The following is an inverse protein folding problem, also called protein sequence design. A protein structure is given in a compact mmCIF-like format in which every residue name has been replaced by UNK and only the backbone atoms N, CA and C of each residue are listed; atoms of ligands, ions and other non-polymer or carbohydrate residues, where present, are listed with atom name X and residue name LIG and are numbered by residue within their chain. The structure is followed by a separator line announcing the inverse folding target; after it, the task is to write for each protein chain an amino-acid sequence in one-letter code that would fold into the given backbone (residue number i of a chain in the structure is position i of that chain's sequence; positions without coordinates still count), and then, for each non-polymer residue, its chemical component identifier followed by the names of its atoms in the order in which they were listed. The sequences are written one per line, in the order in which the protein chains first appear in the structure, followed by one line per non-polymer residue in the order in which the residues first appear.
data_IF_528512189573
#
_entry.id   IF_528512189573
#
_cell.length_a   1.000
_cell.length_b   1.000
_cell.length_c   1.000
_cell.angle_alpha   90.00
_cell.angle_beta   90.00
_cell.angle_gamma   90.00
#
_symmetry.space_group_name_H-M   'P 1'
#
loop_
_entity.id
_entity.type
_entity.pdbx_description
1 polymer ?
#
# COMPACT_ATOMS: atom_id res chain seq x y z
N UNK A 1 9.70 8.43 2.08
CA UNK A 1 10.47 7.98 1.17
C UNK A 1 10.73 6.64 1.23
N UNK A 2 10.39 5.57 0.28
CA UNK A 2 9.98 4.43 0.51
C UNK A 2 10.95 3.20 -0.50
N UNK A 3 12.15 2.13 -0.35
CA UNK A 3 13.08 1.58 -0.72
C UNK A 3 12.10 -0.42 -0.71
N UNK A 4 12.17 -0.49 -2.15
CA UNK A 4 12.00 -1.62 -2.54
C UNK A 4 13.22 -2.31 -2.62
N UNK A 5 13.53 -3.24 -2.43
CA UNK A 5 14.27 -4.81 -2.34
C UNK A 5 13.73 -5.56 -3.35
N UNK A 6 14.59 -5.52 -4.52
CA UNK A 6 14.53 -6.73 -5.63
C UNK A 6 15.52 -7.50 -5.51
N UNK A 7 15.22 -9.06 -5.17
CA UNK A 7 15.93 -10.34 -5.68
C UNK A 7 15.53 -10.98 -7.14
N UNK A 8 16.19 -10.09 -7.83
CA UNK A 8 16.06 -11.22 -9.25
C UNK A 8 16.84 -10.68 -10.11
N UNK A 9 17.37 -11.57 -11.39
CA UNK A 9 18.11 -11.47 -12.21
C UNK A 9 18.33 -10.63 -13.06
N UNK A 10 19.63 -10.31 -13.44
CA UNK A 10 19.79 -9.28 -14.44
C UNK A 10 19.61 -8.59 -15.28
N UNK A 11 18.51 -7.28 -15.51
CA UNK A 11 18.63 -6.52 -16.86
C UNK A 11 19.93 -5.32 -16.84
N UNK A 12 20.29 -5.67 -17.93
CA UNK A 12 21.48 -4.89 -18.11
C UNK A 12 21.02 -3.20 -18.32
N UNK A 13 19.91 -2.69 -18.25
CA UNK A 13 19.16 -1.46 -17.93
C UNK A 13 18.88 -1.04 -16.97
N UNK A 14 18.43 -1.99 -16.03
CA UNK A 14 18.73 -1.59 -14.69
C UNK A 14 19.86 -1.28 -13.99
N UNK A 15 21.23 -2.18 -14.29
CA UNK A 15 22.38 -2.18 -13.82
C UNK A 15 22.71 -0.16 -14.79
N UNK A 16 22.33 0.56 -15.82
CA UNK A 16 23.04 1.42 -16.72
C UNK A 16 22.41 2.50 -15.48
N UNK A 17 21.03 2.49 -15.34
CA UNK A 17 20.25 3.29 -14.16
C UNK A 17 20.72 3.68 -12.56
N UNK A 18 21.75 2.83 -12.17
CA UNK A 18 21.68 2.52 -10.53
C UNK A 18 23.00 2.83 -10.59
N UNK A 19 22.92 4.31 -9.62
CA UNK A 19 23.88 4.38 -8.33
C UNK A 19 24.22 3.20 -7.48
N UNK A 20 25.78 3.10 -7.10
CA UNK A 20 26.08 2.47 -6.05
C UNK A 20 25.45 3.30 -4.59
N UNK A 21 25.44 2.66 -3.71
CA UNK A 21 25.01 3.06 -2.28
C UNK A 21 26.30 3.53 -1.34
N UNK A 22 27.33 3.51 -1.84
CA UNK A 22 28.68 4.29 -1.43
C UNK A 22 28.40 5.90 -2.01
N UNK A 23 28.34 6.05 -3.01
CA UNK A 23 28.02 7.42 -4.11
C UNK A 23 26.87 8.37 -3.44
N UNK A 24 25.52 6.97 -3.33
CA UNK A 24 24.25 7.47 -2.39
C UNK A 24 24.64 7.93 -1.03
N UNK A 25 25.25 7.53 -0.06
CA UNK A 25 26.12 8.08 1.01
C UNK A 25 26.96 9.43 1.11
N UNK A 26 27.65 9.35 0.22
CA UNK A 26 28.64 10.81 -0.08
C UNK A 26 27.34 12.08 -0.60
N UNK A 27 26.85 11.73 -1.49
CA UNK A 27 25.93 12.81 -2.20
C UNK A 27 24.39 12.60 -1.61
N UNK A 28 24.30 12.18 -0.71
CA UNK A 28 22.86 12.10 -0.49
C UNK A 28 21.75 13.30 -0.57
N UNK A 29 22.05 14.78 -0.04
CA UNK A 29 21.53 15.88 -0.32
C UNK A 29 20.86 15.72 -1.95
N UNK A 30 22.08 15.42 -2.48
CA UNK A 30 21.42 15.66 -4.01
C UNK A 30 21.00 14.30 -4.71
N UNK A 31 20.87 13.34 -4.29
CA UNK A 31 20.02 12.50 -4.43
C UNK A 31 18.54 12.42 -3.93
N UNK A 32 18.16 12.43 -2.27
CA UNK A 32 17.13 13.53 -2.40
C UNK A 32 16.48 14.44 -2.92
N UNK A 33 17.23 14.98 -2.95
CA UNK A 33 16.43 16.39 -3.80
C UNK A 33 16.21 15.86 -4.93
N UNK A 34 17.03 15.22 -6.02
CA UNK A 34 16.59 14.30 -7.28
C UNK A 34 14.76 13.42 -7.31
N UNK A 35 15.49 12.71 -5.99
CA UNK A 35 14.04 11.52 -6.04
C UNK A 35 12.85 12.45 -5.60
N UNK A 36 13.02 13.43 -4.84
CA UNK A 36 11.56 14.89 -4.38
C UNK A 36 11.69 14.96 -5.98
N UNK A 37 12.25 16.16 -6.79
CA UNK A 37 12.04 16.61 -7.52
C UNK A 37 12.04 16.04 -8.82
N UNK A 38 12.72 15.18 -9.30
CA UNK A 38 13.00 14.67 -10.68
C UNK A 38 12.49 13.10 -11.18
N UNK A 39 12.89 12.44 -10.37
CA UNK A 39 12.76 11.00 -10.79
C UNK A 39 13.01 10.33 -9.84
N UNK A 40 12.44 9.00 -9.26
CA UNK A 40 13.28 7.79 -8.54
C UNK A 40 14.74 7.50 -8.98
N UNK A 41 15.23 6.76 -7.98
CA UNK A 41 16.63 6.44 -8.28
C UNK A 41 16.60 4.85 -7.52
N UNK A 42 16.83 4.48 -9.01
CA UNK A 42 17.66 2.94 -8.18
C UNK A 42 19.00 2.81 -7.98
N UNK A 43 19.32 2.19 -6.83
CA UNK A 43 20.47 1.81 -5.80
C UNK A 43 21.03 0.65 -5.98
N UNK A 44 22.27 0.46 -5.85
CA UNK A 44 22.86 -1.35 -5.93
C UNK A 44 23.69 -1.21 -4.51
N UNK A 45 23.46 -2.20 -3.59
CA UNK A 45 24.01 -2.40 -2.50
C UNK A 45 24.49 -4.10 -2.53
N UNK A 46 25.62 -4.21 -3.08
CA UNK A 46 26.45 -5.54 -3.25
C UNK A 46 25.51 -6.16 -4.21
N UNK A 47 24.73 -7.06 -4.33
CA UNK A 47 24.11 -8.04 -5.11
C UNK A 47 22.52 -7.40 -5.11
N UNK A 48 21.94 -6.57 -4.22
CA UNK A 48 20.67 -6.31 -3.88
C UNK A 48 20.67 -4.73 -4.47
N UNK A 49 19.49 -4.52 -4.87
CA UNK A 49 18.71 -3.41 -5.79
C UNK A 49 17.36 -3.07 -5.27
N UNK A 50 17.61 -1.62 -4.46
CA UNK A 50 16.91 -1.04 -4.34
C UNK A 50 16.20 0.08 -4.94
N UNK A 51 15.08 0.67 -5.12
CA UNK A 51 14.19 2.17 -5.42
C UNK A 51 13.87 2.70 -4.13
N UNK A 52 14.84 4.31 -4.68
CA UNK A 52 14.59 5.12 -3.51
C UNK A 52 13.64 6.25 -4.51
N UNK A 53 11.79 6.50 -4.03
CA UNK A 53 11.01 7.26 -4.70
C UNK A 53 10.62 8.22 -3.18
N UNK A 54 9.72 9.04 -4.47
CA UNK A 54 8.96 10.04 -3.44
C UNK A 54 7.09 9.10 -2.85
N UNK A 55 6.64 9.67 -2.55
CA UNK A 55 5.53 9.12 -1.88
C UNK A 55 4.69 9.50 -3.44
N UNK A 56 4.19 10.73 -3.33
CA UNK A 56 3.92 10.65 -4.58
C UNK A 56 3.80 9.68 -5.83
N UNK A 57 5.32 9.63 -6.33
CA UNK A 57 5.46 8.74 -7.21
C UNK A 57 4.51 6.93 -6.50
N UNK A 58 4.43 6.29 -5.77
CA UNK A 58 4.09 5.19 -4.74
C UNK A 58 2.26 5.64 -5.08
N UNK A 59 2.42 6.65 -4.70
CA UNK A 59 0.52 7.01 -5.11
C UNK A 59 0.17 6.85 -6.27
N UNK A 60 0.74 7.28 -7.22
CA UNK A 60 0.70 7.02 -8.77
C UNK A 60 0.64 5.49 -9.16
N UNK A 61 1.58 4.86 -8.78
CA UNK A 61 1.94 3.44 -8.97
C UNK A 61 0.57 2.77 -8.03
N UNK A 62 -0.20 3.10 -7.16
CA UNK A 62 -0.63 2.49 -6.37
C UNK A 62 -2.51 2.69 -6.96
N UNK A 63 -2.61 3.55 -7.50
CA UNK A 63 -3.91 4.39 -7.68
C UNK A 63 -4.88 3.43 -8.45
N UNK A 64 -4.40 2.51 -9.17
CA UNK A 64 -4.88 1.11 -9.68
C UNK A 64 -6.10 0.08 -8.59
N UNK A 65 -5.61 0.82 -7.67
CA UNK A 65 -5.57 -0.27 -6.83
C UNK A 65 -6.58 0.02 -5.50
N UNK A 66 -8.10 -0.20 -5.49
CA UNK A 66 -9.41 0.22 -5.02
C UNK A 66 -9.38 -0.96 -3.93
N UNK A 67 -10.13 -0.20 -2.91
CA UNK A 67 -10.88 -0.50 -2.17
C UNK A 67 -12.44 -1.00 -2.36
N UNK A 68 -12.64 -2.26 -2.55
CA UNK A 68 -14.35 -2.77 -3.20
C UNK A 68 -14.57 -3.77 -1.74
N UNK A 69 -15.82 -3.03 -1.21
CA UNK A 69 -16.69 -3.72 -0.12
C UNK A 69 -17.45 -4.41 -1.00
N UNK A 70 -18.12 -5.58 -0.73
CA UNK A 70 -19.48 -5.95 -1.47
C UNK A 70 -20.45 -5.62 0.43
N UNK A 71 -21.96 -4.91 0.31
CA UNK A 71 -22.80 -5.12 0.89
C UNK A 71 -23.71 -5.73 1.02
N UNK A 72 -24.37 -5.91 2.34
CA UNK A 72 -25.25 -6.68 2.61
C UNK A 72 -26.19 -6.31 3.89
N UNK A 73 -27.69 -6.13 3.38
CA UNK A 73 -28.44 -5.76 4.84
C UNK A 73 -28.81 -6.70 5.07
N UNK A 74 -28.67 -7.10 6.59
CA UNK A 74 -29.22 -7.83 7.84
C UNK A 74 -29.93 -7.99 7.86
N UNK A 75 -31.09 -9.03 8.62
CA UNK A 75 -32.25 -9.48 9.45
C UNK A 75 -32.97 -7.91 10.15
N UNK A 76 -31.71 -7.96 10.78
CA UNK A 76 -32.58 -6.71 11.54
C UNK A 76 -32.14 -5.11 11.00
N UNK A 77 -31.79 -4.93 9.48
CA UNK A 77 -31.86 -4.31 9.21
C UNK A 77 -30.60 -3.33 9.50
N UNK A 78 -29.47 -3.92 9.95
CA UNK A 78 -27.82 -3.25 9.64
C UNK A 78 -27.09 -3.86 8.80
N UNK A 79 -26.22 -2.93 8.07
CA UNK A 79 -25.19 -3.05 7.08
C UNK A 79 -23.78 -3.69 7.25
N UNK A 80 -24.09 -4.88 6.76
CA UNK A 80 -22.85 -5.13 6.69
C UNK A 80 -21.80 -5.14 5.47
N UNK A 81 -20.56 -5.06 5.54
CA UNK A 81 -19.48 -4.01 4.94
C UNK A 81 -18.43 -5.50 4.70
N UNK A 82 -18.28 -6.22 3.63
CA UNK A 82 -17.07 -6.91 3.38
C UNK A 82 -16.12 -6.63 2.34
N UNK A 83 -14.93 -6.30 3.39
CA UNK A 83 -13.74 -5.82 1.72
C UNK A 83 -13.05 -6.83 1.36
N UNK A 84 -13.05 -6.70 -0.17
CA UNK A 84 -12.76 -8.14 -0.79
C UNK A 84 -11.19 -8.73 -1.00
N UNK A 85 -10.44 -7.52 -0.44
CA UNK A 85 -9.22 -7.20 -1.08
C UNK A 85 -8.06 -7.88 0.74
N UNK A 86 -8.72 -7.66 1.36
CA UNK A 86 -7.87 -7.24 3.06
C UNK A 86 -8.65 -8.37 4.02
N UNK A 87 -9.79 -8.74 3.60
CA UNK A 87 -10.55 -9.54 4.46
C UNK A 87 -11.15 -9.36 5.12
N UNK A 88 -11.54 -8.00 5.92
CA UNK A 88 -11.63 -7.16 6.67
C UNK A 88 -13.57 -6.97 6.67
N UNK A 89 -14.38 -7.49 7.87
CA UNK A 89 -15.64 -7.48 7.45
C UNK A 89 -16.62 -6.71 8.62
N UNK A 90 -16.99 -5.51 8.55
CA UNK A 90 -17.64 -5.08 9.19
C UNK A 90 -19.51 -4.54 9.65
N UNK A 91 -19.62 -4.35 10.64
CA UNK A 91 -21.19 -4.40 10.57
C UNK A 91 -21.35 -2.95 11.45
N UNK A 92 -23.06 -2.43 10.98
CA UNK A 92 -23.46 -0.87 11.86
C UNK A 92 -24.73 -0.79 11.54
N UNK A 93 -25.24 0.03 11.90
CA UNK A 93 -26.79 0.21 11.91
C UNK A 93 -26.66 1.32 10.24
N UNK A 94 -26.08 1.97 9.88
CA UNK A 94 -25.85 2.60 8.60
C UNK A 94 -24.96 2.75 8.06
N UNK A 95 -25.21 2.69 6.71
CA UNK A 95 -23.81 2.61 5.52
C UNK A 95 -22.75 3.31 5.79
N UNK A 96 -23.16 4.85 6.20
CA UNK A 96 -21.92 5.70 6.60
C UNK A 96 -20.97 4.97 8.04
N UNK A 97 -21.99 4.75 9.00
CA UNK A 97 -21.02 3.86 10.30
C UNK A 97 -20.41 3.07 9.79
N UNK A 98 -20.84 2.26 9.26
CA UNK A 98 -19.92 0.88 8.87
C UNK A 98 -18.84 1.48 8.09
N UNK A 99 -18.96 1.95 6.74
CA UNK A 99 -17.94 3.02 6.38
C UNK A 99 -17.09 3.20 7.04
N UNK A 100 -17.14 4.13 7.90
CA UNK A 100 -16.20 4.41 8.48
C UNK A 100 -15.51 3.59 9.10
N UNK A 101 -16.00 2.75 10.21
CA UNK A 101 -14.90 1.44 10.94
C UNK A 101 -14.28 0.41 9.73
N UNK A 102 -14.64 -0.14 8.67
CA UNK A 102 -14.30 -0.42 7.79
C UNK A 102 -12.66 0.33 7.09
N UNK A 103 -12.65 1.92 7.40
CA UNK A 103 -11.73 2.62 6.65
C UNK A 103 -11.18 2.88 8.11
N UNK A 104 -10.98 2.61 9.42
CA UNK A 104 -10.11 2.20 10.92
C UNK A 104 -9.82 1.32 10.34
N UNK A 105 -10.48 0.06 10.76
CA UNK A 105 -9.90 -1.25 10.36
C UNK A 105 -9.24 -1.42 9.19
N UNK A 106 -9.01 -1.06 7.72
CA UNK A 106 -8.08 -0.66 7.28
C UNK A 106 -6.64 -0.14 7.19
N UNK A 107 -7.29 0.81 8.03
CA UNK A 107 -5.78 1.85 8.96
C UNK A 107 -4.95 0.72 9.85
N UNK A 108 -5.79 0.44 10.49
CA UNK A 108 -5.54 -0.44 11.38
C UNK A 108 -4.79 -1.55 11.26
N UNK A 109 -5.28 -2.41 10.09
CA UNK A 109 -4.49 -3.81 9.22
C UNK A 109 -3.68 -3.54 8.51
N UNK A 110 -3.02 -1.88 8.41
CA UNK A 110 -2.36 -1.69 7.17
C UNK A 110 -1.27 -1.23 8.18
N UNK A 111 -1.32 -0.66 9.58
CA UNK A 111 -0.31 -0.31 10.80
C UNK A 111 0.32 -1.71 11.27
N UNK A 112 -0.60 -2.42 11.70
CA UNK A 112 -0.38 -3.90 11.88
C UNK A 112 0.57 -4.96 11.20
N UNK A 113 -0.11 -4.71 9.65
CA UNK A 113 0.77 -5.48 9.04
C UNK A 113 2.07 -4.87 7.99
N UNK A 114 2.71 -3.17 8.63
CA UNK A 114 3.84 -2.61 8.29
C UNK A 114 4.79 -2.88 9.44
N UNK A 115 4.35 -2.94 10.81
CA UNK A 115 5.02 -3.45 11.70
C UNK A 115 5.75 -4.53 11.89
N UNK A 116 4.82 -5.80 11.16
CA UNK A 116 5.45 -7.06 11.40
C UNK A 116 5.55 -7.06 10.08
N UNK A 117 5.94 -6.60 8.94
CA UNK A 117 5.88 -7.09 7.74
C UNK A 117 6.99 -8.06 7.08
N UNK A 118 7.36 -8.65 7.85
CA UNK A 118 8.13 -9.70 7.81
C UNK A 118 7.51 -10.87 7.68
N UNK A 119 6.88 -10.74 8.95
CA UNK A 119 5.64 -11.89 8.94
C UNK A 119 4.35 -11.90 7.98
N UNK A 120 3.80 -11.16 7.70
CA UNK A 120 3.16 -10.91 7.34
C UNK A 120 3.36 -11.19 5.72
N UNK A 121 4.30 -10.54 4.70
CA UNK A 121 4.51 -10.51 3.67
C UNK A 121 4.96 -12.04 3.41
N UNK A 122 5.60 -12.56 3.97
CA UNK A 122 6.20 -14.25 4.03
C UNK A 122 4.62 -15.12 3.95
N UNK A 123 3.48 -14.83 4.54
CA UNK A 123 2.30 -15.66 4.16
C UNK A 123 1.83 -15.80 3.17
N UNK A 124 1.41 -16.85 2.26
CA UNK A 124 1.57 -16.61 0.45
C UNK A 124 0.07 -16.32 1.08
N UNK A 125 -0.64 -15.75 1.73
CA UNK A 125 -2.03 -15.95 1.92
C UNK A 125 -2.28 -13.94 1.37
N UNK A 126 -1.16 -13.25 2.22
CA UNK A 126 -1.25 -12.10 2.39
C UNK A 126 -0.52 -11.10 1.61
N UNK A 127 0.29 -11.78 0.84
CA UNK A 127 1.54 -10.85 -0.10
C UNK A 127 0.15 -10.35 -1.08
N UNK A 128 -0.87 -10.68 -1.61
CA UNK A 128 -1.82 -9.85 -2.16
C UNK A 128 -2.23 -8.84 -1.73
N UNK A 129 -2.34 -8.41 -0.46
CA UNK A 129 -2.18 -7.39 1.03
C UNK A 129 -1.33 -6.40 1.24
N UNK A 130 -0.38 -6.71 0.25
CA UNK A 130 0.70 -5.19 0.31
C UNK A 130 0.16 -3.99 -0.13
N UNK A 131 0.17 -3.72 -2.12
CA UNK A 131 -0.55 -2.65 -2.53
C UNK A 131 -1.20 -2.09 -1.55
N UNK A 132 -2.49 -2.87 -1.05
CA UNK A 132 -3.44 -2.13 -0.41
C UNK A 132 -3.28 -1.21 1.01
N UNK A 133 -2.40 -2.16 1.74
CA UNK A 133 -1.08 -1.98 2.81
C UNK A 133 -0.90 -0.63 2.98
N UNK A 134 -0.11 -0.38 1.67
CA UNK A 134 0.66 0.52 1.50
C UNK A 134 0.03 1.51 0.85
N UNK A 135 -1.11 1.66 -0.36
CA UNK A 135 -2.40 2.42 -0.40
C UNK A 135 -2.71 3.30 0.92
N UNK A 136 -3.35 2.48 1.77
CA UNK A 136 -3.58 2.79 3.31
C UNK A 136 -3.28 3.59 3.93
N UNK A 137 -1.69 3.29 4.36
CA UNK A 137 -0.40 3.93 5.18
C UNK A 137 -0.08 5.32 4.30
N UNK A 138 0.02 5.71 3.15
CA UNK A 138 0.02 6.52 1.97
C UNK A 138 -1.21 7.91 2.20
N UNK A 139 -2.36 6.98 2.12
CA UNK A 139 -3.57 7.95 1.80
C UNK A 139 -3.50 8.54 3.84
N UNK A 140 -3.31 7.94 4.71
CA UNK A 140 -2.75 8.17 6.28
C UNK A 140 -4.19 9.10 6.42
N UNK A 141 -5.35 8.66 6.34
CA UNK A 141 -6.58 9.53 6.78
C UNK A 141 -7.88 9.12 6.22
N UNK A 142 -8.87 8.51 7.70
CA UNK A 142 -9.81 8.29 7.83
C UNK A 142 -10.81 8.42 6.54
N UNK A 143 -11.05 9.37 6.68
CA UNK A 143 -11.67 10.05 5.85
C UNK A 143 -11.81 9.50 4.25
N UNK A 144 -10.82 9.86 3.48
CA UNK A 144 -10.06 9.65 2.34
C UNK A 144 -10.29 8.06 2.34
N UNK A 145 -9.77 7.11 2.82
CA UNK A 145 -10.04 5.86 3.22
C UNK A 145 -11.05 5.54 2.50
N UNK A 146 -12.18 5.81 3.84
CA UNK A 146 -13.89 6.21 3.50
C UNK A 146 -14.00 6.46 2.19
N UNK A 147 -13.45 7.87 1.84
CA UNK A 147 -14.23 7.78 0.16
C UNK A 147 -14.05 6.76 -0.68
N UNK A 148 -12.52 6.49 -0.64
CA UNK A 148 -12.06 5.03 -1.47
C UNK A 148 -12.61 3.93 -1.23
N UNK A 149 -13.27 4.02 -0.54
CA UNK A 149 -14.60 2.59 -0.58
C UNK A 149 -15.34 2.43 -1.93
N UNK A 150 -15.53 1.83 -2.50
CA UNK A 150 -16.40 1.04 -3.64
C UNK A 150 -17.41 0.23 -3.16
N UNK A 151 -18.69 0.54 -2.46
CA UNK A 151 -19.68 -0.83 -1.67
C UNK A 151 -20.18 -1.04 -3.63
N UNK A 152 -20.60 -2.47 -3.70
CA UNK A 152 -21.35 -3.40 -4.76
C UNK A 152 -22.41 -3.42 -3.67
N UNK A 153 -23.67 -4.45 -4.46
CA UNK A 153 -24.63 -5.45 -3.95
C UNK A 153 -23.89 -6.79 -3.52
N UNK A 154 -23.51 -7.09 -2.40
CA UNK A 154 -23.18 -8.54 -2.11
C UNK A 154 -24.07 -9.63 -2.96
N UNK A 155 -23.64 -10.73 -2.92
CA UNK A 155 -23.97 -11.89 -3.65
C UNK A 155 -24.49 -12.67 -3.19
N UNK A 156 -25.62 -13.13 -2.64
CA UNK A 156 -25.90 -13.70 -1.68
C UNK A 156 -25.92 -15.55 -2.49
#
# INVERSE_FOLDING_TARGET
MYVLCYNGGKGKVIDMLTMNATEVRKNWSEVSDTVIRTRPQFIKRTRDYMLLSNLEFLENLLSAYTFTADKFIEEDGSVTLSLRELDLVENASTLKEVKNQLAQSILEYATEFYDEFALFSSAPNRKSHIPYVFKALIIDDIQKIEECIQCQAGKN
#
